data_IF_001954055024
#
_entry.id   IF_001954055024
#
_cell.length_a   1.000
_cell.length_b   1.000
_cell.length_c   1.000
_cell.angle_alpha   90.00
_cell.angle_beta   90.00
_cell.angle_gamma   90.00
#
_symmetry.space_group_name_H-M   'P 1'
#
loop_
_entity.id
_entity.type
_entity.pdbx_description
1 polymer ?
#
# COMPACT_ATOMS: atom_id res chain seq x y z
N UNK A 1 -7.74 1.11 18.75
CA UNK A 1 -6.98 0.27 17.70
C UNK A 1 -5.81 1.02 16.99
N UNK A 2 -4.37 0.14 16.49
CA UNK A 2 -3.34 0.57 16.02
C UNK A 2 -2.90 0.02 14.84
N UNK A 3 -2.92 1.06 13.77
CA UNK A 3 -2.50 0.27 12.34
C UNK A 3 -1.12 0.69 12.21
N UNK A 4 -0.16 0.10 11.77
CA UNK A 4 0.52 0.12 10.45
C UNK A 4 0.53 0.37 9.05
N UNK A 5 0.81 1.33 8.63
CA UNK A 5 0.75 1.30 6.58
C UNK A 5 2.13 1.83 6.82
N UNK A 6 2.51 0.27 6.07
CA UNK A 6 4.09 0.03 5.13
C UNK A 6 3.97 0.14 4.03
N UNK A 7 4.85 0.57 3.39
CA UNK A 7 5.00 0.14 1.87
C UNK A 7 6.54 1.34 1.04
N UNK A 8 5.89 2.05 0.48
CA UNK A 8 6.92 2.77 -0.42
C UNK A 8 7.02 4.65 -0.25
N UNK A 9 7.47 5.26 -1.16
CA UNK A 9 6.88 6.37 -1.77
C UNK A 9 5.08 6.69 -1.55
N UNK A 10 4.51 6.07 -1.96
CA UNK A 10 3.08 6.24 -2.08
C UNK A 10 2.36 6.28 -0.99
N UNK A 11 3.07 5.17 -0.03
CA UNK A 11 2.53 5.17 1.30
C UNK A 11 3.01 5.96 1.86
N UNK A 12 4.17 6.32 1.64
CA UNK A 12 4.54 8.03 2.60
C UNK A 12 3.81 9.49 2.07
N UNK A 13 3.09 9.43 1.04
CA UNK A 13 2.46 10.57 0.21
C UNK A 13 3.21 11.52 -0.35
N UNK A 14 4.27 11.24 -0.84
CA UNK A 14 5.21 11.95 -1.28
C UNK A 14 4.40 12.47 -2.77
N UNK A 15 5.17 13.86 -3.14
CA UNK A 15 4.22 14.78 -4.11
C UNK A 15 3.28 15.29 -3.14
N UNK A 16 2.25 15.10 -2.41
CA UNK A 16 1.07 15.37 -2.09
C UNK A 16 1.89 16.74 -1.20
N UNK A 17 1.40 17.51 -1.55
CA UNK A 17 1.67 19.36 -0.51
C UNK A 17 0.86 19.31 0.67
N UNK A 18 0.01 18.73 0.91
CA UNK A 18 -0.79 18.53 2.44
C UNK A 18 -0.38 18.03 2.84
N UNK A 19 1.03 17.32 3.08
CA UNK A 19 1.52 16.09 3.58
C UNK A 19 0.47 15.19 4.03
N UNK A 20 -0.49 14.54 3.39
CA UNK A 20 -1.19 13.68 4.14
C UNK A 20 -1.35 12.33 3.15
N UNK A 21 -0.85 11.96 2.31
CA UNK A 21 -1.21 10.96 1.55
C UNK A 21 -2.50 10.51 1.44
N UNK A 22 -2.34 9.22 0.70
CA UNK A 22 -4.25 8.49 0.93
C UNK A 22 -3.96 7.45 2.38
N UNK A 23 -3.17 7.90 3.19
CA UNK A 23 -2.84 7.33 4.49
C UNK A 23 -3.53 8.09 5.69
N UNK A 24 -2.96 9.36 5.14
CA UNK A 24 -3.69 10.29 5.97
C UNK A 24 -5.11 10.56 6.43
N UNK A 25 -5.44 10.13 4.76
CA UNK A 25 -7.10 10.86 4.29
C UNK A 25 -7.78 9.17 4.74
N UNK A 26 -7.23 8.03 4.81
CA UNK A 26 -8.00 7.06 5.11
C UNK A 26 -8.11 6.95 6.61
N UNK A 27 -6.82 7.35 7.56
CA UNK A 27 -7.12 7.49 8.63
C UNK A 27 -7.91 8.62 9.85
N UNK A 28 -7.96 9.75 8.79
CA UNK A 28 -9.47 10.58 8.76
C UNK A 28 -10.58 10.15 8.55
N UNK A 29 -10.72 9.42 7.76
CA UNK A 29 -12.21 8.91 7.02
C UNK A 29 -12.27 8.35 8.45
N UNK A 30 -11.72 7.09 8.97
CA UNK A 30 -11.83 5.59 9.97
C UNK A 30 -12.08 6.79 11.45
N UNK A 31 -11.08 7.04 11.87
CA UNK A 31 -11.52 8.33 12.89
C UNK A 31 -12.82 9.24 12.30
N UNK A 32 -13.12 9.70 11.38
CA UNK A 32 -14.36 10.58 11.41
C UNK A 32 -15.45 9.48 11.39
N UNK A 33 -15.71 8.68 11.62
CA UNK A 33 -16.58 7.27 11.09
C UNK A 33 -16.49 6.42 12.41
N UNK A 34 -15.88 7.40 13.47
CA UNK A 34 -15.81 6.43 15.27
C UNK A 34 -14.84 5.48 15.06
N UNK A 35 -13.89 5.39 14.71
CA UNK A 35 -12.90 4.45 15.07
C UNK A 35 -12.33 4.87 15.92
N UNK A 36 -11.50 4.53 16.98
CA UNK A 36 -10.38 5.30 18.29
C UNK A 36 -9.17 4.55 17.62
N UNK A 37 -8.67 5.37 16.47
CA UNK A 37 -7.26 4.75 15.49
C UNK A 37 -5.98 5.50 15.82
N UNK A 38 -5.22 5.01 16.42
CA UNK A 38 -3.34 5.83 16.22
C UNK A 38 -2.84 5.26 14.68
N UNK A 39 -2.75 5.43 13.51
CA UNK A 39 -1.97 5.43 12.55
C UNK A 39 -0.71 5.98 12.47
N UNK A 40 -0.22 4.69 12.22
CA UNK A 40 1.45 4.94 11.89
C UNK A 40 1.95 4.71 10.60
N UNK A 41 2.76 5.64 9.84
CA UNK A 41 2.96 6.00 8.07
C UNK A 41 4.20 5.45 8.62
N UNK A 42 4.87 4.46 7.87
CA UNK A 42 6.01 3.46 7.15
C UNK A 42 6.37 3.36 5.76
N UNK A 43 5.77 4.06 5.18
CA UNK A 43 6.45 4.66 3.81
C UNK A 43 7.69 5.02 3.49
N UNK A 44 8.74 4.46 2.57
CA UNK A 44 10.10 4.71 2.32
C UNK A 44 10.14 4.84 1.08
N UNK A 45 10.54 6.15 0.37
CA UNK A 45 10.58 6.50 -0.81
C UNK A 45 11.70 5.39 -1.36
N UNK A 46 11.22 5.09 -2.73
CA UNK A 46 11.98 3.47 -3.66
C UNK A 46 12.02 2.37 -3.44
N UNK A 47 11.43 2.13 -1.47
CA UNK A 47 11.04 0.54 -1.24
C UNK A 47 10.65 0.12 -2.32
N UNK A 48 11.63 -1.48 -2.68
CA UNK A 48 11.26 -2.33 -3.11
C UNK A 48 10.00 -3.40 -1.91
N UNK A 49 9.38 -4.51 -2.37
CA UNK A 49 8.54 -5.18 -1.49
C UNK A 49 10.06 -6.18 -0.80
N UNK A 50 10.87 -6.50 -0.87
CA UNK A 50 11.83 -7.13 -0.33
C UNK A 50 12.36 -6.03 0.57
N UNK A 51 12.68 -5.17 0.34
CA UNK A 51 13.08 -3.78 1.61
C UNK A 51 11.70 -3.55 2.68
N UNK A 52 10.95 -3.48 2.03
CA UNK A 52 9.36 -3.26 3.50
C UNK A 52 9.27 -4.80 3.86
N UNK A 53 10.11 -5.98 3.38
CA UNK A 53 9.32 -7.41 3.71
C UNK A 53 10.65 -7.36 5.23
N UNK A 54 12.21 -6.52 5.22
CA UNK A 54 13.36 -6.74 5.59
C UNK A 54 13.11 -5.63 7.04
N UNK A 55 12.27 -5.26 6.79
CA UNK A 55 12.00 -3.41 8.26
C UNK A 55 10.84 -3.86 8.71
N UNK A 56 10.05 -4.03 8.28
CA UNK A 56 8.33 -4.16 8.81
C UNK A 56 8.04 -4.94 10.45
N UNK A 57 9.02 -5.69 10.41
CA UNK A 57 8.73 -6.00 11.74
C UNK A 57 9.59 -5.44 12.91
N UNK A 58 10.67 -4.84 12.57
CA UNK A 58 11.24 -4.32 13.11
C UNK A 58 10.25 -2.81 13.51
N UNK A 59 9.90 -2.05 12.74
CA UNK A 59 8.86 -0.91 13.03
C UNK A 59 7.79 -1.38 13.07
N UNK A 60 7.52 -1.97 12.57
CA UNK A 60 5.62 -1.93 13.11
C UNK A 60 5.90 -2.74 15.09
N UNK A 61 6.73 -3.35 15.05
CA UNK A 61 6.53 -3.88 16.84
C UNK A 61 6.39 -3.32 17.90
N UNK A 62 7.39 -1.94 18.37
CA UNK A 62 6.85 -1.10 18.76
C UNK A 62 6.14 -0.14 18.94
N UNK A 63 5.29 -0.34 17.75
CA UNK A 63 4.14 0.23 17.52
C UNK A 63 2.70 -0.40 18.03
N UNK A 64 2.95 -1.50 17.61
CA UNK A 64 1.53 -2.93 17.86
C UNK A 64 1.73 -3.23 19.26
N UNK A 65 1.57 -2.79 19.99
CA UNK A 65 1.55 -3.10 21.69
C UNK A 65 1.13 -4.33 21.74
N UNK A 66 1.01 -5.58 22.53
CA UNK A 66 0.28 -6.18 22.90
C UNK A 66 -0.64 -6.10 23.87
N UNK A 67 -1.70 -6.75 23.69
CA UNK A 67 -3.34 -6.76 24.08
C UNK A 67 -3.83 -5.52 23.15
N UNK A 68 -3.32 -5.06 22.28
CA UNK A 68 -4.30 -3.49 21.55
C UNK A 68 -4.82 -4.32 20.35
N UNK A 69 -5.88 -4.05 19.82
CA UNK A 69 -6.32 -4.37 18.32
C UNK A 69 -5.63 -3.62 17.91
N UNK A 70 -4.72 -4.49 17.07
CA UNK A 70 -3.31 -3.90 16.29
C UNK A 70 -3.34 -5.00 14.80
N UNK A 71 -3.05 -3.72 13.33
CA UNK A 71 -3.41 -3.90 12.18
C UNK A 71 -2.49 -3.45 11.63
N UNK A 72 -1.96 -4.07 10.36
CA UNK A 72 -1.05 -3.52 9.19
C UNK A 72 -1.82 -3.51 7.75
N UNK A 73 -1.44 -2.83 6.99
CA UNK A 73 -2.04 -2.28 5.53
C UNK A 73 -0.40 -2.28 5.20
N UNK A 74 -0.39 -3.00 3.84
CA UNK A 74 1.03 -3.07 3.50
C UNK A 74 0.48 -2.17 1.44
N UNK A 75 1.26 -1.39 1.10
CA UNK A 75 1.40 -1.38 -0.27
C UNK A 75 2.41 -1.05 -0.79
N UNK A 76 2.70 -1.95 -1.48
CA UNK A 76 4.21 -1.52 -2.62
C UNK A 76 3.95 -2.57 -4.08
N UNK A 77 5.43 -2.71 -5.10
CA UNK A 77 5.24 -3.32 -6.12
C UNK A 77 5.39 -2.28 -6.98
N UNK A 78 5.19 -1.09 -6.87
CA UNK A 78 5.53 -0.21 -8.53
C UNK A 78 7.05 0.31 -8.44
N UNK A 79 7.92 0.36 -7.20
CA UNK A 79 9.19 -0.56 -7.54
C UNK A 79 9.86 -1.13 -8.05
N UNK A 80 9.04 -2.49 -7.94
CA UNK A 80 9.38 -3.28 -8.02
C UNK A 80 9.51 -3.78 -9.54
N UNK A 81 8.53 -2.86 -10.37
CA UNK A 81 8.84 -3.21 -11.46
C UNK A 81 9.05 -2.25 -12.73
N UNK A 82 9.95 -1.71 -12.15
CA UNK A 82 10.87 -0.74 -12.80
C UNK A 82 12.52 -1.28 -13.61
N UNK A 83 12.47 -0.72 -14.68
CA UNK A 83 13.53 -1.77 -14.93
C UNK A 83 14.97 -0.97 -15.03
N UNK A 84 16.01 -1.45 -14.88
CA UNK A 84 17.22 -0.68 -14.53
C UNK A 84 17.82 -1.85 -15.21
N UNK A 85 19.11 -1.64 -16.35
CA UNK A 85 19.83 -2.02 -16.64
C UNK A 85 18.98 -3.79 -17.40
N UNK A 86 18.02 -3.59 -18.06
CA UNK A 86 16.88 -4.40 -18.59
C UNK A 86 16.22 -5.36 -18.02
N UNK A 87 16.59 -5.17 -16.43
CA UNK A 87 16.05 -6.54 -15.62
C UNK A 87 14.97 -5.79 -14.11
N UNK A 88 13.87 -5.79 -14.30
CA UNK A 88 13.23 -5.79 -13.20
C UNK A 88 13.75 -5.45 -11.47
N UNK A 89 13.65 -4.31 -11.50
CA UNK A 89 14.08 -4.50 -9.39
C UNK A 89 13.83 -5.63 -8.69
N UNK A 90 12.65 -6.14 -8.82
CA UNK A 90 12.19 -6.99 -7.83
C UNK A 90 11.63 -7.93 -9.46
N UNK A 91 11.73 -9.18 -9.79
CA UNK A 91 10.99 -10.35 -10.41
C UNK A 91 9.57 -10.36 -9.31
N UNK A 92 8.70 -10.64 -10.52
CA UNK A 92 7.26 -11.17 -9.44
C UNK A 92 7.23 -12.36 -8.36
N UNK A 93 8.14 -13.15 -8.76
CA UNK A 93 7.99 -14.36 -7.67
C UNK A 93 8.15 -13.59 -6.04
N UNK A 94 9.99 -12.75 -6.66
CA UNK A 94 10.34 -12.49 -5.58
C UNK A 94 9.45 -11.07 -4.66
N UNK A 95 8.20 -10.46 -5.42
CA UNK A 95 7.42 -9.93 -4.70
C UNK A 95 6.63 -10.40 -3.99
N UNK A 96 6.16 -11.64 -4.63
CA UNK A 96 5.46 -12.55 -4.13
C UNK A 96 6.13 -13.48 -3.15
N UNK A 97 7.20 -13.54 -2.38
CA UNK A 97 7.67 -14.33 -1.44
C UNK A 97 7.73 -13.15 -0.38
N UNK A 98 8.20 -11.96 -0.85
CA UNK A 98 8.23 -10.96 0.58
C UNK A 98 6.76 -10.71 1.00
N UNK A 99 5.63 -10.82 -0.10
CA UNK A 99 4.41 -10.88 0.65
C UNK A 99 3.96 -12.03 2.03
N UNK A 100 4.37 -13.19 1.72
CA UNK A 100 4.52 -14.56 2.09
C UNK A 100 5.57 -14.40 3.65
N UNK A 101 6.51 -13.44 3.48
CA UNK A 101 7.34 -13.41 4.15
C UNK A 101 6.72 -12.14 5.46
N UNK A 102 5.98 -11.30 5.22
CA UNK A 102 5.49 -10.47 5.49
C UNK A 102 4.14 -10.95 6.59
N UNK A 103 3.74 -11.41 5.72
CA UNK A 103 2.43 -12.13 6.30
C UNK A 103 2.62 -13.03 7.47
N UNK A 104 4.06 -13.91 7.27
CA UNK A 104 4.46 -14.93 8.39
C UNK A 104 4.92 -14.41 9.59
N UNK A 105 5.66 -13.18 9.36
CA UNK A 105 6.30 -12.11 10.13
C UNK A 105 5.69 -11.54 11.15
N UNK A 106 4.16 -11.10 10.43
CA UNK A 106 3.17 -10.27 10.80
C UNK A 106 2.58 -10.91 12.36
N UNK A 107 2.38 -12.32 12.14
CA UNK A 107 1.25 -12.87 12.76
C UNK A 107 1.66 -13.19 14.11
N UNK A 108 0.50 -13.11 14.98
CA UNK A 108 -0.69 -12.79 15.05
C UNK A 108 -1.50 -11.51 14.17
N UNK A 109 -0.95 -10.64 13.88
CA UNK A 109 -1.44 -9.15 13.58
C UNK A 109 -1.93 -9.37 12.15
N UNK A 110 -3.10 -9.28 12.09
CA UNK A 110 -3.53 -9.30 10.64
C UNK A 110 -3.59 -8.05 9.76
N UNK A 111 -3.07 -8.61 8.68
CA UNK A 111 -2.82 -7.25 7.49
C UNK A 111 -4.06 -7.76 6.30
N UNK A 112 -3.58 -6.55 5.68
CA UNK A 112 -4.36 -6.19 4.52
C UNK A 112 -3.09 -5.49 3.51
N UNK A 113 -3.37 -5.97 2.03
CA UNK A 113 -2.98 -5.72 1.02
C UNK A 113 -3.64 -4.63 0.30
N UNK A 114 -2.63 -3.53 -0.09
CA UNK A 114 -3.28 -2.56 -1.37
C UNK A 114 -2.42 -2.92 -2.38
N UNK A 115 -3.00 -3.42 -3.66
CA UNK A 115 -2.22 -3.17 -5.04
C UNK A 115 -1.83 -1.68 -5.21
N UNK A 116 -0.73 -2.14 -6.05
CA UNK A 116 0.50 -1.13 -6.91
C UNK A 116 -0.72 -0.03 -7.93
N UNK A 117 -0.44 1.32 -7.47
CA UNK A 117 -1.40 2.44 -8.31
C UNK A 117 -0.54 2.78 -9.54
N UNK A 118 -1.09 2.97 -10.73
CA UNK A 118 -0.39 3.34 -12.50
C UNK A 118 0.78 4.33 -11.76
N UNK A 119 1.44 4.41 -12.64
CA UNK A 119 2.59 5.33 -13.18
C UNK A 119 2.36 5.78 -14.87
N UNK A 120 3.25 6.94 -14.82
CA UNK A 120 3.11 7.64 -16.58
C UNK A 120 3.85 6.79 -17.42
N UNK A 121 4.49 5.66 -17.19
CA UNK A 121 4.75 4.77 -18.00
C UNK A 121 4.16 3.51 -18.52
N UNK A 122 3.74 3.41 -19.79
CA UNK A 122 2.76 2.64 -20.50
C UNK A 122 3.54 1.35 -20.02
N UNK A 123 4.62 1.07 -20.29
CA UNK A 123 5.32 -0.24 -20.39
C UNK A 123 5.54 -1.06 -18.76
N UNK A 124 5.63 0.42 -18.17
CA UNK A 124 5.62 -0.53 -16.44
C UNK A 124 4.00 -0.55 -15.99
N UNK A 125 3.11 0.37 -16.74
CA UNK A 125 1.81 -0.21 -16.50
C UNK A 125 1.34 -1.53 -16.62
N UNK A 126 1.74 -2.27 -18.20
CA UNK A 126 1.89 -3.65 -18.30
C UNK A 126 1.98 -4.48 -17.19
N UNK A 127 3.28 -3.77 -16.68
CA UNK A 127 4.17 -4.79 -16.34
C UNK A 127 3.33 -4.44 -14.15
N UNK A 128 3.16 -3.57 -13.79
CA UNK A 128 2.57 -3.33 -12.35
C UNK A 128 0.91 -4.40 -12.92
N UNK A 129 0.20 -3.68 -13.94
CA UNK A 129 -1.07 -5.22 -14.25
C UNK A 129 -0.92 -6.61 -13.81
N UNK A 130 0.38 -6.89 -14.60
CA UNK A 130 0.83 -8.11 -14.11
C UNK A 130 0.91 -8.90 -13.15
N UNK A 131 1.64 -7.63 -12.12
CA UNK A 131 1.94 -7.89 -10.87
C UNK A 131 0.78 -7.75 -9.99
N UNK A 132 -0.09 -6.62 -10.34
CA UNK A 132 -1.44 -6.67 -9.32
C UNK A 132 -2.22 -7.97 -9.02
N UNK A 133 -2.35 -8.66 -10.45
CA UNK A 133 -2.94 -9.78 -10.28
C UNK A 133 -2.89 -10.86 -9.68
N UNK A 134 -1.13 -11.19 -9.91
CA UNK A 134 -0.20 -12.21 -9.17
C UNK A 134 -0.35 -11.65 -7.86
N UNK A 135 -0.60 -10.86 -7.08
CA UNK A 135 -0.32 -9.78 -5.86
C UNK A 135 -1.54 -10.31 -5.47
N UNK A 136 -3.02 -10.02 -5.97
CA UNK A 136 -4.57 -10.54 -5.41
C UNK A 136 -4.32 -12.06 -5.45
N UNK A 137 -3.93 -12.86 -6.59
CA UNK A 137 -4.20 -14.32 -5.91
C UNK A 137 -3.68 -14.79 -4.98
N UNK A 138 -2.09 -14.24 -4.85
CA UNK A 138 -1.20 -15.17 -4.15
C UNK A 138 -2.04 -14.27 -3.02
N UNK A 139 -2.58 -13.12 -2.48
CA UNK A 139 -3.19 -12.60 -1.46
C UNK A 139 -4.58 -13.36 -0.88
N UNK A 140 -5.33 -13.98 -1.78
CA UNK A 140 -6.63 -15.02 -1.54
C UNK A 140 -6.44 -16.09 -1.34
N UNK A 141 -4.56 -16.97 -1.63
CA UNK A 141 -4.47 -17.78 -1.42
C UNK A 141 -3.56 -18.05 0.22
N UNK A 142 -3.34 -16.45 0.83
CA UNK A 142 -2.60 -16.56 2.08
C UNK A 142 -3.64 -16.27 3.09
N UNK A 143 -5.27 -16.34 2.92
CA UNK A 143 -6.19 -15.13 3.31
C UNK A 143 -5.64 -13.63 3.92
N UNK A 144 -5.37 -12.94 2.55
CA UNK A 144 -5.05 -11.63 3.04
C UNK A 144 -5.85 -10.96 2.29
N UNK A 145 -6.81 -10.11 3.15
CA UNK A 145 -7.84 -8.93 2.31
C UNK A 145 -6.82 -8.14 1.18
N UNK A 146 -7.53 -8.51 -0.33
CA UNK A 146 -6.87 -7.66 -0.91
C UNK A 146 -7.39 -6.18 -1.78
N UNK A 147 -7.12 -5.21 -1.65
CA UNK A 147 -7.37 -3.47 -2.85
C UNK A 147 -7.28 -3.35 -3.61
N UNK A 148 -7.75 -3.80 -5.15
CA UNK A 148 -7.12 -3.24 -6.46
C UNK A 148 -7.04 -1.07 -6.12
N UNK A 149 -5.72 -1.07 -6.74
CA UNK A 149 -5.33 0.22 -6.71
C UNK A 149 -5.44 0.94 -8.29
N UNK A 150 -4.86 -0.21 -8.78
CA UNK A 150 -4.47 -0.13 -10.76
C UNK A 150 -5.73 0.20 -11.20
N UNK A 151 -6.73 -0.39 -11.17
CA UNK A 151 -7.75 -0.41 -12.13
C UNK A 151 -8.28 1.47 -11.86
N UNK A 152 -8.33 2.09 -10.76
CA UNK A 152 -9.22 3.26 -10.20
C UNK A 152 -7.95 4.26 -10.60
N UNK A 153 -6.84 4.04 -10.84
CA UNK A 153 -5.62 5.25 -11.40
C UNK A 153 -5.12 5.08 -12.71
N UNK A 154 -5.24 4.13 -13.74
CA UNK A 154 -4.69 3.92 -15.12
C UNK A 154 -5.34 5.05 -15.59
N UNK A 155 -6.76 4.89 -15.55
CA UNK A 155 -7.36 5.48 -16.29
C UNK A 155 -8.18 7.05 -15.94
N UNK A 156 -7.81 7.46 -14.66
CA UNK A 156 -7.99 8.69 -14.06
C UNK A 156 -7.15 9.83 -14.19
N UNK A 157 -7.98 10.93 -14.91
CA UNK A 157 -7.45 12.39 -14.76
C UNK A 157 -6.59 12.86 -13.57
N UNK A 158 -7.70 12.64 -12.81
CA UNK A 158 -7.17 13.55 -11.60
C UNK A 158 -5.96 12.59 -11.19
N UNK A 159 -5.58 11.77 -11.41
CA UNK A 159 -4.34 10.94 -10.98
C UNK A 159 -3.19 10.70 -11.91
N UNK A 160 -3.59 10.68 -13.38
CA UNK A 160 -2.30 10.87 -14.41
C UNK A 160 -2.14 11.82 -14.47
N UNK A 161 -3.03 13.05 -14.68
CA UNK A 161 -2.26 14.19 -15.18
C UNK A 161 -0.74 14.86 -14.05
N UNK A 162 -1.49 14.84 -12.84
CA UNK A 162 -0.20 15.43 -11.93
C UNK A 162 0.84 14.27 -11.62
N UNK A 163 0.60 12.79 -11.99
CA UNK A 163 1.46 11.90 -12.66
C UNK A 163 3.16 12.38 -13.53
N UNK A 164 2.05 12.57 -14.66
CA UNK A 164 2.53 12.82 -16.04
C UNK A 164 3.25 14.05 -15.97
N UNK A 165 2.76 15.23 -15.52
CA UNK A 165 3.27 16.36 -15.75
C UNK A 165 4.33 16.55 -14.46
N UNK A 166 4.33 15.47 -13.04
CA UNK A 166 5.63 15.41 -12.08
C UNK A 166 6.57 14.76 -12.19
N UNK A 167 7.29 13.92 -11.74
CA UNK A 167 8.52 12.99 -11.63
C UNK A 167 7.95 11.60 -12.08
N UNK A 168 6.88 11.49 -13.04
CA UNK A 168 6.03 10.28 -13.41
C UNK A 168 5.61 9.22 -12.66
N UNK A 169 6.04 9.39 -11.48
CA UNK A 169 5.44 8.59 -10.22
C UNK A 169 3.94 8.65 -9.42
N UNK A 170 4.44 10.04 -8.46
CA UNK A 170 3.72 10.87 -8.04
C UNK A 170 2.65 11.94 -7.73
N UNK A 171 1.21 11.16 -7.69
CA UNK A 171 0.53 12.23 -7.84
C UNK A 171 0.78 13.48 -6.73
N UNK A 172 -0.05 14.64 -6.97
CA UNK A 172 -0.09 15.98 -5.90
C UNK A 172 -1.73 15.24 -5.28
N UNK A 173 -1.72 16.49 -4.16
CA UNK A 173 -3.10 16.40 -3.32
C UNK A 173 -4.64 15.91 -3.41
N UNK A 174 -5.22 16.42 -5.04
CA UNK A 174 -5.90 15.92 -5.95
C UNK A 174 -5.93 14.52 -5.99
N UNK A 175 -4.84 13.94 -6.99
CA UNK A 175 -4.58 12.68 -6.94
C UNK A 175 -4.79 11.73 -5.77
N UNK A 176 -4.17 12.17 -4.65
CA UNK A 176 -3.97 11.19 -3.30
C UNK A 176 -5.41 11.49 -2.69
N UNK A 177 -6.53 12.07 -2.67
CA UNK A 177 -7.27 12.41 -2.46
C UNK A 177 -8.39 11.14 -3.16
N UNK A 178 -8.04 11.40 -4.64
CA UNK A 178 -9.12 10.38 -5.56
C UNK A 178 -9.05 8.95 -5.02
N UNK A 179 -7.46 8.63 -4.47
CA UNK A 179 -7.21 6.77 -4.26
C UNK A 179 -7.60 6.83 -2.88
N UNK A 180 -7.57 8.01 -2.13
CA UNK A 180 -8.06 7.66 -0.78
C UNK A 180 -9.44 7.34 -0.94
N UNK A 181 -10.66 7.93 -1.45
CA UNK A 181 -11.65 7.81 -1.98
C UNK A 181 -11.91 6.57 -2.38
N UNK A 182 -11.41 5.92 -3.30
CA UNK A 182 -11.18 4.45 -3.53
C UNK A 182 -11.12 3.30 -2.26
N UNK A 183 -10.06 3.74 -1.57
CA UNK A 183 -9.37 3.00 -0.78
C UNK A 183 -10.46 2.58 0.88
N UNK A 184 -10.98 4.02 0.98
CA UNK A 184 -11.40 4.53 2.45
C UNK A 184 -12.44 3.17 2.81
N UNK A 185 -13.71 3.47 1.95
CA UNK A 185 -14.34 1.97 2.30
C UNK A 185 -13.78 0.87 2.50
N UNK A 186 -13.19 0.21 1.55
CA UNK A 186 -13.23 -1.10 2.07
C UNK A 186 -12.14 -1.16 3.17
N UNK A 187 -10.87 -0.86 3.13
CA UNK A 187 -9.92 -0.32 4.45
C UNK A 187 -10.75 -0.05 5.61
N UNK A 188 -11.68 0.81 5.82
CA UNK A 188 -12.47 0.98 7.37
C UNK A 188 -12.81 0.31 7.05
N UNK A 189 -13.74 -0.62 6.45
CA UNK A 189 -15.25 -1.95 6.87
C UNK A 189 -13.40 -2.86 7.23
N UNK A 190 -13.16 -3.33 6.84
CA UNK A 190 -11.71 -4.02 7.14
C UNK A 190 -11.30 -3.83 8.57
N UNK A 191 -11.06 -2.52 8.73
CA UNK A 191 -10.58 -1.97 10.15
C UNK A 191 -11.49 -1.82 11.36
N UNK A 192 -12.86 -2.33 11.02
CA UNK A 192 -14.22 -2.68 11.71
C UNK A 192 -14.76 -4.36 12.14
N UNK A 193 -13.93 -5.39 11.26
CA UNK A 193 -14.12 -6.25 11.37
C UNK A 193 -13.18 -6.82 12.84
N UNK A 194 -13.75 -7.78 13.60
CA UNK A 194 -12.95 -8.18 14.69
C UNK A 194 -12.25 -9.06 14.54
N UNK A 195 -10.89 -9.29 15.72
CA UNK A 195 -9.54 -9.81 15.27
C UNK A 195 -10.30 -10.62 15.65
N UNK A 196 -10.12 -12.21 14.89
CA UNK A 196 -10.39 -13.73 14.93
C UNK A 196 -9.41 -13.99 16.51
N UNK A 197 -9.63 -14.31 17.71
CA UNK A 197 -8.79 -14.14 18.88
C UNK A 197 -7.75 -15.66 18.79
#
# INVERSE_FOLDING_TARGET
MRVCFAGDSLVAGTGDESARGWVGRVAAAAIAGGLDLTAYNLGVRGATSVQVARRLAIEARPRLTAGDDARIVLSFGVNDTIVEDGRQREPTERTLEALRTMRDRAAPVPILLVGPPAVDDDEQNDRILVLDRALEHEAAALAVPYVAAFPATVSSPVWRHPVHVGDGFHPDAAGYAHLAAVLAPPVVAWLREPVAR
#
